data_IF_595660580666
#
_entry.id   IF_595660580666
#
_cell.length_a   1.000
_cell.length_b   1.000
_cell.length_c   1.000
_cell.angle_alpha   90.00
_cell.angle_beta   90.00
_cell.angle_gamma   90.00
#
_symmetry.space_group_name_H-M   'P 1'
#
loop_
_entity.id
_entity.type
_entity.pdbx_description
1 polymer ?
#
# COMPACT_ATOMS: atom_id res chain seq x y z
N UNK A 1 8.26 -22.60 9.63
CA UNK A 1 7.25 -22.48 10.50
C UNK A 1 6.55 -21.05 10.30
N UNK A 2 5.31 -20.70 10.39
CA UNK A 2 5.20 -19.35 9.54
C UNK A 2 5.38 -18.26 10.72
N UNK A 3 6.18 -17.29 10.45
CA UNK A 3 6.34 -16.47 11.48
C UNK A 3 5.11 -15.49 11.29
N UNK A 4 4.56 -14.70 12.34
CA UNK A 4 3.50 -13.84 12.73
C UNK A 4 3.66 -12.52 11.67
N UNK A 5 2.45 -12.53 11.07
CA UNK A 5 2.82 -12.03 9.65
C UNK A 5 2.00 -10.52 10.62
N UNK A 6 2.34 -8.81 10.39
CA UNK A 6 2.16 -7.94 10.68
C UNK A 6 1.06 -7.62 10.02
N UNK A 7 -0.05 -7.64 10.52
CA UNK A 7 -0.93 -6.47 9.41
C UNK A 7 -1.03 -5.00 9.71
N UNK A 8 -1.14 -4.60 8.41
CA UNK A 8 -1.53 -2.78 8.20
C UNK A 8 -2.43 -2.93 7.16
N UNK A 9 -3.26 -1.39 8.00
CA UNK A 9 -4.38 -1.08 7.28
C UNK A 9 -3.62 0.70 7.02
N UNK A 10 -3.68 0.27 5.40
CA UNK A 10 -3.45 1.89 4.68
C UNK A 10 -4.61 2.50 4.52
N UNK A 11 -4.42 3.78 4.54
CA UNK A 11 -5.81 4.71 4.09
C UNK A 11 -5.24 5.45 2.99
N UNK A 12 -5.23 5.35 1.38
CA UNK A 12 -4.53 5.76 0.37
C UNK A 12 -5.75 6.99 0.21
N UNK A 13 -5.54 8.04 -0.35
CA UNK A 13 -6.17 8.91 -0.88
C UNK A 13 -5.59 9.61 -2.11
N UNK A 14 -5.87 9.23 -3.04
CA UNK A 14 -5.39 10.07 -4.26
C UNK A 14 -5.97 10.64 -5.32
N UNK A 15 -5.74 11.90 -4.90
CA UNK A 15 -6.22 13.15 -5.65
C UNK A 15 -5.39 13.73 -7.15
N UNK A 16 -5.86 12.99 -7.94
CA UNK A 16 -5.42 13.04 -9.42
C UNK A 16 -6.27 14.77 -9.72
N UNK A 17 -5.33 15.69 -10.01
CA UNK A 17 -6.02 16.70 -10.19
C UNK A 17 -5.65 17.14 -11.85
N UNK A 18 -4.90 16.50 -12.55
CA UNK A 18 -4.62 16.24 -13.92
C UNK A 18 -5.84 15.80 -14.63
N UNK A 19 -6.10 14.40 -14.34
CA UNK A 19 -7.12 13.85 -14.12
C UNK A 19 -8.83 13.74 -13.62
N UNK A 20 -8.57 14.83 -12.62
CA UNK A 20 -9.89 15.46 -11.94
C UNK A 20 -10.22 14.19 -11.13
N UNK A 21 -9.79 12.80 -10.71
CA UNK A 21 -9.56 11.44 -10.17
C UNK A 21 -9.22 11.47 -8.50
N UNK A 22 -10.46 11.38 -8.02
CA UNK A 22 -10.51 11.10 -6.43
C UNK A 22 -10.48 9.32 -6.14
N UNK A 23 -9.55 8.99 -5.55
CA UNK A 23 -9.41 7.48 -5.27
C UNK A 23 -9.35 7.29 -3.83
N UNK A 24 -9.99 6.67 -3.15
CA UNK A 24 -9.92 6.69 -1.90
C UNK A 24 -10.10 4.90 -2.00
N UNK A 25 -8.93 4.28 -1.60
CA UNK A 25 -8.40 2.90 -1.00
C UNK A 25 -8.15 2.23 -0.03
N UNK A 26 -8.76 1.92 0.64
CA UNK A 26 -8.29 1.07 2.00
C UNK A 26 -7.24 0.04 1.51
N UNK A 27 -6.33 -0.04 1.53
CA UNK A 27 -5.63 -1.77 1.42
C UNK A 27 -4.94 -1.95 2.69
N UNK A 28 -5.18 -3.19 2.93
CA UNK A 28 -4.44 -4.08 3.83
C UNK A 28 -3.70 -5.18 3.46
N UNK A 29 -2.53 -4.53 4.27
CA UNK A 29 -0.86 -5.20 3.69
C UNK A 29 -0.62 -6.07 4.78
N UNK A 30 -0.39 -7.24 4.35
CA UNK A 30 0.32 -8.28 4.96
C UNK A 30 2.13 -8.12 5.39
N UNK A 31 2.27 -7.81 6.12
CA UNK A 31 4.21 -7.52 6.45
C UNK A 31 4.40 -9.28 7.12
N UNK A 32 5.27 -10.09 5.90
CA UNK A 32 6.40 -11.41 6.13
C UNK A 32 6.94 -10.42 7.37
N UNK A 33 7.32 -11.08 8.50
CA UNK A 33 8.83 -10.52 8.91
C UNK A 33 9.93 -10.71 8.44
N UNK A 34 10.46 -11.08 7.29
CA UNK A 34 11.04 -11.60 6.08
C UNK A 34 11.00 -10.26 5.18
N UNK A 35 10.11 -8.97 5.51
CA UNK A 35 9.81 -7.96 5.02
C UNK A 35 9.85 -6.74 5.53
N UNK A 36 11.04 -6.55 5.03
CA UNK A 36 11.63 -4.41 5.83
C UNK A 36 10.25 -3.54 5.27
N UNK A 37 10.40 -2.97 6.36
CA UNK A 37 9.06 -1.81 6.43
C UNK A 37 9.62 -0.98 4.84
N UNK A 38 10.60 -0.69 4.55
CA UNK A 38 11.18 0.07 3.20
C UNK A 38 10.17 -0.80 1.77
N UNK A 39 10.63 -2.05 1.74
CA UNK A 39 9.84 -2.61 0.87
C UNK A 39 8.28 -2.55 0.92
N UNK A 40 8.20 -2.55 2.06
CA UNK A 40 6.38 -2.69 2.22
C UNK A 40 5.85 -1.31 1.87
N UNK A 41 6.63 0.00 2.07
CA UNK A 41 6.77 0.84 1.53
C UNK A 41 6.15 1.39 -0.18
N UNK A 42 7.62 0.66 -0.45
CA UNK A 42 7.55 0.55 -2.05
C UNK A 42 6.72 -0.38 -2.38
N UNK A 43 6.23 -1.54 -1.88
CA UNK A 43 5.11 -2.11 -2.96
C UNK A 43 3.35 -1.26 -2.61
N UNK A 44 3.43 -0.31 -1.71
CA UNK A 44 2.38 0.87 -1.44
C UNK A 44 2.68 1.31 -2.32
N UNK A 45 3.80 2.23 -2.69
CA UNK A 45 4.14 3.60 -4.01
C UNK A 45 4.01 2.66 -5.31
N UNK A 46 3.98 1.50 -5.24
CA UNK A 46 4.23 0.69 -6.78
C UNK A 46 2.29 0.37 -6.66
N UNK A 47 1.85 0.09 -5.61
CA UNK A 47 0.30 -0.02 -5.89
C UNK A 47 -0.49 1.32 -6.49
N UNK A 48 0.11 2.06 -6.23
CA UNK A 48 -0.39 3.49 -6.51
C UNK A 48 0.12 3.86 -7.92
N UNK A 49 1.38 3.35 -8.24
CA UNK A 49 1.79 3.54 -9.51
C UNK A 49 0.90 2.53 -10.57
N UNK A 50 0.22 1.87 -10.20
CA UNK A 50 -0.19 0.48 -11.26
C UNK A 50 -1.60 1.23 -11.17
N UNK A 51 -2.39 1.89 -10.47
CA UNK A 51 -3.70 2.93 -10.69
C UNK A 51 -3.24 3.73 -11.22
N UNK A 52 -2.75 4.33 -12.03
CA UNK A 52 -2.38 5.61 -12.67
C UNK A 52 -2.34 4.82 -14.68
#
# INVERSE_FOLDING_TARGET
MALKATIYKAAVNVADLDRNQFLDANLTLAQHPSETQERMMLRLLGMDQICR
#
